data_IF_396134352109
#
_entry.id   IF_396134352109
#
_cell.length_a   1.000
_cell.length_b   1.000
_cell.length_c   1.000
_cell.angle_alpha   90.00
_cell.angle_beta   90.00
_cell.angle_gamma   90.00
#
_symmetry.space_group_name_H-M   'P 1'
#
loop_
_entity.id
_entity.type
_entity.pdbx_description
1 polymer ?
#
# COMPACT_ATOMS: atom_id res chain seq x y z
N UNK A 1 -4.00 33.11 6.85
CA UNK A 1 -3.21 31.98 7.44
C UNK A 1 -2.86 30.92 6.50
N UNK A 2 -1.85 30.79 5.75
CA UNK A 2 -1.67 29.10 4.74
C UNK A 2 -1.65 27.99 5.35
N UNK A 3 -1.53 27.21 5.21
CA UNK A 3 -1.80 25.57 5.95
C UNK A 3 0.16 25.38 6.65
N UNK A 4 1.11 25.80 6.02
CA UNK A 4 2.03 25.91 6.39
C UNK A 4 2.08 26.34 7.89
N UNK A 5 2.13 27.87 7.58
CA UNK A 5 2.07 28.67 9.00
C UNK A 5 1.27 28.24 10.17
N UNK A 6 -0.44 27.56 9.20
CA UNK A 6 -0.99 27.17 10.73
C UNK A 6 0.09 25.98 11.13
N UNK A 7 0.49 24.93 10.95
CA UNK A 7 1.39 23.64 10.99
C UNK A 7 2.60 23.97 11.89
N UNK A 8 3.42 25.35 11.74
CA UNK A 8 4.53 26.26 12.32
C UNK A 8 4.11 26.34 13.73
N UNK A 9 2.87 26.59 14.01
CA UNK A 9 2.29 27.02 15.42
C UNK A 9 2.47 25.52 16.53
N UNK A 10 2.80 24.35 16.13
CA UNK A 10 3.15 23.10 16.71
C UNK A 10 4.16 22.07 15.78
N UNK A 11 4.51 22.01 15.02
CA UNK A 11 5.31 21.24 14.39
C UNK A 11 7.12 22.10 13.76
N UNK A 12 8.35 21.58 13.95
CA UNK A 12 9.31 22.71 13.55
C UNK A 12 9.34 22.10 11.63
N UNK A 13 9.95 22.62 11.41
CA UNK A 13 10.26 22.75 9.83
C UNK A 13 10.67 21.20 9.14
N UNK A 14 11.19 20.48 9.85
CA UNK A 14 12.30 19.48 9.64
C UNK A 14 10.81 18.44 9.77
N UNK A 15 9.99 18.38 10.97
CA UNK A 15 8.87 17.46 10.98
C UNK A 15 7.97 17.58 9.81
N UNK A 16 7.48 18.88 9.49
CA UNK A 16 6.51 19.17 8.59
C UNK A 16 7.58 18.40 7.03
N UNK A 17 8.55 19.04 6.75
CA UNK A 17 9.41 17.90 5.37
C UNK A 17 9.44 16.71 5.51
N UNK A 18 9.44 15.89 6.68
CA UNK A 18 9.67 14.48 7.17
C UNK A 18 8.06 14.14 6.14
N UNK A 19 7.08 14.67 7.17
CA UNK A 19 5.70 14.15 6.72
C UNK A 19 5.50 14.37 5.75
N UNK A 20 5.74 15.32 4.62
CA UNK A 20 5.81 15.99 3.79
C UNK A 20 6.73 15.11 2.56
N UNK A 21 7.65 14.62 2.56
CA UNK A 21 8.66 13.72 2.03
C UNK A 21 7.90 12.54 1.22
N UNK A 22 6.88 11.92 1.55
CA UNK A 22 6.19 10.44 0.92
C UNK A 22 5.45 10.45 0.00
N UNK A 23 5.14 9.44 -1.37
CA UNK A 23 4.50 10.63 -2.29
C UNK A 23 2.87 9.35 -1.92
N UNK A 24 2.33 10.61 -2.11
CA UNK A 24 0.92 10.49 -1.11
C UNK A 24 -0.08 9.41 -2.10
N UNK A 25 0.25 9.26 -3.71
CA UNK A 25 -0.94 8.67 -4.63
C UNK A 25 -0.04 7.74 -5.31
N UNK A 26 -0.02 6.27 -5.74
CA UNK A 26 0.14 5.74 -6.57
C UNK A 26 -0.51 5.96 -8.05
N UNK A 27 -0.81 3.98 -8.32
CA UNK A 27 -2.04 4.54 -9.32
C UNK A 27 -3.04 4.16 -9.56
N UNK A 28 -3.65 5.41 -9.78
CA UNK A 28 -5.09 5.79 -10.15
C UNK A 28 -5.68 4.67 -11.10
N UNK A 29 -6.03 3.44 -11.15
CA UNK A 29 -7.02 2.90 -12.41
C UNK A 29 -8.54 2.60 -12.45
N UNK A 30 -8.57 3.58 -13.21
CA UNK A 30 -10.21 4.02 -13.29
C UNK A 30 -10.66 5.33 -12.15
N UNK A 31 -10.23 6.16 -13.02
CA UNK A 31 -10.36 7.59 -12.12
C UNK A 31 -11.94 8.24 -11.74
N UNK A 32 -12.99 7.80 -12.69
CA UNK A 32 -14.53 8.33 -12.04
C UNK A 32 -15.32 6.94 -11.59
N UNK A 33 -16.27 7.54 -10.82
CA UNK A 33 -17.03 6.45 -9.92
C UNK A 33 -18.64 5.96 -10.34
N UNK A 34 -18.32 4.39 -10.18
CA UNK A 34 -20.37 4.04 -10.68
C UNK A 34 -20.39 4.24 -12.14
N UNK A 35 -19.59 4.24 -13.23
CA UNK A 35 -19.74 4.08 -14.53
C UNK A 35 -19.77 2.32 -14.76
N UNK A 36 -20.00 2.25 -16.18
CA UNK A 36 -20.24 0.88 -16.28
C UNK A 36 -18.80 0.09 -16.36
N UNK A 37 -19.09 -1.19 -15.95
CA UNK A 37 -18.13 -2.35 -15.89
C UNK A 37 -16.57 -1.81 -17.27
N UNK A 38 -15.45 -2.08 -16.81
CA UNK A 38 -14.71 -1.16 -17.44
C UNK A 38 -13.52 -2.36 -18.02
N UNK A 39 -13.02 -2.46 -18.79
CA UNK A 39 -11.92 -3.44 -19.74
C UNK A 39 -10.83 -3.07 -19.02
N UNK A 40 -10.24 -2.45 -18.10
CA UNK A 40 -9.21 -2.50 -17.73
C UNK A 40 -8.43 -3.45 -17.24
N UNK A 41 -7.36 -4.28 -17.71
CA UNK A 41 -6.73 -5.24 -17.75
C UNK A 41 -4.65 -4.44 -17.41
N UNK A 42 -4.18 -4.80 -16.07
CA UNK A 42 -3.12 -4.45 -16.19
C UNK A 42 -2.23 -5.35 -15.00
N UNK A 43 -0.92 -5.36 -15.77
CA UNK A 43 -0.15 -6.24 -14.89
C UNK A 43 0.95 -5.56 -14.26
N UNK A 44 0.86 -5.28 -12.89
CA UNK A 44 2.34 -4.56 -11.96
C UNK A 44 3.04 -6.03 -11.23
N UNK A 45 4.36 -5.90 -11.96
CA UNK A 45 5.28 -6.71 -11.47
C UNK A 45 6.71 -5.97 -11.13
N UNK A 46 7.50 -6.48 -10.30
CA UNK A 46 8.68 -6.51 -9.76
C UNK A 46 8.96 -4.82 -9.75
N UNK A 47 8.42 -4.09 -9.07
CA UNK A 47 8.26 -2.45 -9.06
C UNK A 47 8.83 -2.74 -7.53
N UNK A 48 9.50 -1.68 -7.10
CA UNK A 48 9.79 -1.09 -5.66
C UNK A 48 9.22 0.12 -5.59
N UNK A 49 8.16 -0.07 -4.14
CA UNK A 49 7.55 1.45 -3.58
C UNK A 49 8.18 1.62 -2.82
N UNK A 50 8.83 2.85 -2.78
CA UNK A 50 9.70 3.24 -1.47
C UNK A 50 9.08 4.78 -1.02
N UNK A 51 8.26 4.48 -0.29
CA UNK A 51 7.32 5.34 1.09
C UNK A 51 6.41 5.76 -0.04
N UNK A 52 5.32 4.91 -0.12
CA UNK A 52 4.60 5.21 -1.71
C UNK A 52 2.83 4.84 0.09
N UNK A 53 2.03 6.03 -0.04
CA UNK A 53 1.53 6.09 1.05
C UNK A 53 0.12 5.41 0.48
N UNK A 54 -0.36 5.23 -0.80
CA UNK A 54 -1.62 4.90 -1.27
C UNK A 54 -1.84 4.45 -2.63
N UNK A 55 -2.91 3.30 -3.03
CA UNK A 55 -2.85 3.35 -4.62
C UNK A 55 -1.37 2.32 -5.14
N UNK A 56 -1.38 1.12 -4.40
CA UNK A 56 -0.98 0.57 -5.07
C UNK A 56 -1.32 -1.28 -5.73
N UNK A 57 -1.98 -1.09 -6.39
CA UNK A 57 -2.58 -0.09 -7.06
C UNK A 57 -4.34 0.31 -6.28
N UNK A 58 -5.08 1.36 -7.02
CA UNK A 58 -6.40 1.47 -6.58
C UNK A 58 -7.24 1.21 -7.91
N UNK A 59 -7.90 0.36 -7.67
CA UNK A 59 -8.88 0.02 -8.70
C UNK A 59 -10.38 0.25 -8.67
N UNK A 60 -11.00 0.53 -9.59
CA UNK A 60 -12.45 0.67 -10.14
C UNK A 60 -12.73 -0.20 -11.59
N UNK A 61 -13.47 -1.03 -10.56
CA UNK A 61 -13.45 -2.24 -12.21
C UNK A 61 -12.48 -2.62 -12.74
N UNK A 62 -12.72 -3.90 -13.73
CA UNK A 62 -11.61 -4.13 -14.10
C UNK A 62 -10.58 -5.23 -13.49
N UNK A 63 -9.68 -5.39 -14.07
CA UNK A 63 -8.44 -6.68 -13.68
C UNK A 63 -7.28 -6.00 -13.42
N UNK A 64 -7.09 -5.92 -12.11
CA UNK A 64 -5.33 -6.05 -12.34
C UNK A 64 -4.56 -7.25 -11.65
N UNK A 65 -3.80 -7.66 -12.12
CA UNK A 65 -2.47 -8.85 -11.44
C UNK A 65 -1.26 -8.20 -11.25
N UNK A 66 -1.24 -8.29 -9.52
CA UNK A 66 0.20 -7.65 -9.29
C UNK A 66 0.83 -9.17 -8.23
N UNK A 67 2.50 -8.94 -8.86
CA UNK A 67 3.34 -10.08 -8.33
C UNK A 67 4.68 -9.46 -8.29
N UNK A 68 5.29 -10.21 -7.15
CA UNK A 68 6.93 -9.97 -6.99
C UNK A 68 6.69 -8.09 -6.53
N UNK A 69 6.31 -7.48 -6.27
CA UNK A 69 6.31 -5.94 -5.74
C UNK A 69 7.13 -6.26 -4.18
N UNK A 70 7.59 -5.18 -4.02
CA UNK A 70 8.06 -4.87 -2.84
C UNK A 70 7.54 -3.20 -2.37
N UNK A 71 6.84 -2.94 -2.15
CA UNK A 71 6.43 -1.78 -1.30
C UNK A 71 6.64 -1.71 0.13
N UNK A 72 7.90 -1.04 0.10
CA UNK A 72 8.51 -0.35 1.86
C UNK A 72 8.02 0.70 2.07
N UNK A 73 7.33 1.41 2.88
CA UNK A 73 6.80 2.28 3.62
C UNK A 73 7.32 2.15 4.69
N UNK A 74 8.07 1.64 5.09
CA UNK A 74 8.65 1.38 6.46
C UNK A 74 8.94 2.58 7.42
N UNK A 75 9.98 3.75 6.57
CA UNK A 75 9.66 5.20 7.11
C UNK A 75 8.60 5.66 7.11
N UNK A 76 7.73 5.82 6.23
CA UNK A 76 6.46 6.31 6.10
C UNK A 76 6.04 6.09 7.30
N UNK A 77 6.14 4.81 7.97
CA UNK A 77 5.04 3.81 8.92
C UNK A 77 5.80 4.53 10.19
N UNK A 78 7.37 5.06 10.77
CA UNK A 78 7.51 5.64 11.84
C UNK A 78 7.14 7.08 11.68
N UNK A 79 7.66 7.45 11.00
CA UNK A 79 6.88 8.77 10.45
C UNK A 79 5.49 9.41 10.94
N UNK A 80 4.61 8.24 10.71
CA UNK A 80 3.17 8.25 10.89
C UNK A 80 3.00 8.09 12.51
N UNK A 81 3.78 6.99 13.14
CA UNK A 81 3.75 7.00 14.33
C UNK A 81 3.71 8.07 15.38
N UNK A 82 5.12 8.69 15.03
CA UNK A 82 5.21 9.35 15.83
C UNK A 82 4.38 11.06 15.29
N UNK A 83 3.72 11.42 14.47
CA UNK A 83 2.96 12.20 13.99
C UNK A 83 1.88 12.37 14.60
N UNK A 84 1.04 10.85 14.58
CA UNK A 84 -0.10 10.39 15.84
C UNK A 84 0.46 11.18 17.25
N UNK A 85 1.80 10.92 17.91
CA UNK A 85 1.64 10.95 19.19
C UNK A 85 1.63 12.15 19.23
N UNK A 86 2.71 13.30 18.46
CA UNK A 86 2.62 14.67 18.44
C UNK A 86 1.09 14.95 18.14
N UNK A 87 0.14 14.52 17.62
CA UNK A 87 -1.04 15.40 17.06
C UNK A 87 -1.87 14.75 18.47
N UNK A 88 -1.75 13.23 18.91
CA UNK A 88 -2.60 13.52 20.24
C UNK A 88 -1.74 14.36 21.33
N UNK A 89 -0.81 14.41 21.53
CA UNK A 89 -0.38 15.39 22.58
C UNK A 89 -0.29 17.04 22.54
N UNK A 90 -1.21 17.38 21.37
CA UNK A 90 -0.92 18.97 21.04
C UNK A 90 -2.60 19.00 21.30
N UNK A 91 -2.67 20.13 22.03
CA UNK A 91 -3.95 20.90 22.18
C UNK A 91 -4.59 20.74 21.27
N UNK A 92 -6.32 20.15 21.23
CA UNK A 92 -7.06 20.63 20.42
C UNK A 92 -7.27 21.81 19.65
N UNK A 93 -7.47 22.90 19.73
CA UNK A 93 -7.12 24.28 19.62
C UNK A 93 -6.48 24.66 18.65
N UNK A 94 -4.97 24.16 18.23
CA UNK A 94 -4.11 23.74 17.90
C UNK A 94 -3.96 23.05 16.54
N UNK A 95 -4.79 21.41 16.68
CA UNK A 95 -5.33 20.98 16.12
C UNK A 95 -6.74 20.77 15.35
N UNK A 96 -7.26 21.77 16.00
CA UNK A 96 -9.09 21.94 15.28
C UNK A 96 -9.29 21.89 13.61
N UNK A 97 -8.19 22.65 12.96
CA UNK A 97 -8.92 22.57 11.33
C UNK A 97 -8.15 21.20 10.98
N UNK A 98 -7.60 20.34 11.32
CA UNK A 98 -6.94 19.07 10.68
C UNK A 98 -7.87 17.95 11.00
N UNK A 99 -8.40 18.23 12.32
CA UNK A 99 -9.31 17.64 13.14
C UNK A 99 -11.10 17.60 11.97
N UNK A 100 -11.28 18.88 11.86
CA UNK A 100 -12.11 19.41 11.07
C UNK A 100 -12.55 19.42 9.50
N UNK A 101 -11.24 18.62 9.46
CA UNK A 101 -10.73 18.27 7.56
C UNK A 101 -10.84 19.22 7.22
N UNK A 102 -10.80 20.41 7.42
CA UNK A 102 -10.29 21.77 6.80
C UNK A 102 -8.83 21.96 6.42
N UNK A 103 -7.78 21.23 6.95
CA UNK A 103 -6.78 20.98 6.84
C UNK A 103 -6.28 19.71 6.51
N UNK A 104 -5.62 18.57 5.56
CA UNK A 104 -5.01 17.49 5.36
C UNK A 104 -3.93 17.05 5.47
N UNK A 105 -3.36 16.89 6.31
CA UNK A 105 -1.89 16.68 6.50
C UNK A 105 -1.34 15.67 7.34
N UNK A 106 -0.54 14.66 6.53
CA UNK A 106 -0.44 13.58 7.47
C UNK A 106 -0.48 12.16 6.71
N UNK A 107 0.23 11.25 7.05
CA UNK A 107 0.41 9.99 6.20
C UNK A 107 -0.73 8.99 6.16
N UNK A 108 -0.90 8.55 5.00
CA UNK A 108 -2.02 7.43 4.38
C UNK A 108 -1.05 5.81 4.66
N UNK A 109 -1.58 4.74 4.80
CA UNK A 109 -0.99 3.91 5.25
C UNK A 109 -2.04 3.02 4.10
N UNK A 110 -1.59 2.84 3.43
CA UNK A 110 -2.69 1.68 2.36
C UNK A 110 -2.26 0.74 1.23
N UNK A 111 -2.59 -0.06 0.72
CA UNK A 111 -1.51 -0.90 -0.28
C UNK A 111 -2.46 -1.15 -1.59
N UNK A 112 -3.28 -2.13 -1.91
CA UNK A 112 -3.94 -2.51 -2.95
C UNK A 112 -5.43 -2.11 -2.68
N UNK A 113 -6.27 -1.16 -3.30
CA UNK A 113 -7.45 -1.20 -3.06
C UNK A 113 -8.30 -0.95 -4.34
N UNK A 114 -9.16 -1.84 -3.97
CA UNK A 114 -10.51 -1.97 -5.56
C UNK A 114 -11.77 -1.71 -4.40
N UNK A 115 -12.17 -1.48 -5.85
CA UNK A 115 -13.82 -1.00 -5.43
C UNK A 115 -14.43 -0.94 -6.80
N UNK A 116 -15.80 -0.91 -6.35
CA UNK A 116 -16.77 -0.97 -7.59
C UNK A 116 -16.50 -2.06 -8.67
N UNK A 117 -16.55 -3.14 -8.36
CA UNK A 117 -16.53 -4.79 -8.72
C UNK A 117 -15.25 -5.11 -9.42
N UNK A 118 -14.09 -4.34 -8.79
CA UNK A 118 -12.43 -4.17 -9.64
C UNK A 118 -12.04 -5.58 -8.92
N UNK A 119 -11.13 -6.10 -9.23
CA UNK A 119 -10.50 -7.82 -9.23
C UNK A 119 -8.86 -7.26 -9.22
N UNK A 120 -8.40 -7.75 -7.64
CA UNK A 120 -6.71 -7.31 -8.07
C UNK A 120 -6.81 -8.72 -7.65
N UNK A 121 -5.57 -9.53 -8.12
CA UNK A 121 -4.85 -10.74 -7.03
C UNK A 121 -3.52 -10.13 -6.91
N UNK A 122 -2.99 -10.02 -5.62
CA UNK A 122 -1.58 -9.97 -5.22
C UNK A 122 -0.94 -11.39 -4.99
N UNK A 123 0.14 -11.94 -5.74
CA UNK A 123 0.99 -13.22 -5.58
C UNK A 123 2.35 -12.58 -5.23
N UNK A 124 2.71 -13.16 -3.92
CA UNK A 124 4.71 -13.78 -4.01
C UNK A 124 5.29 -11.85 -3.52
N UNK A 125 3.98 -11.05 -3.11
CA UNK A 125 4.88 -9.97 -2.53
C UNK A 125 4.70 -9.23 -1.27
N UNK A 126 5.91 -8.34 -1.20
CA UNK A 126 6.19 -7.83 0.22
C UNK A 126 5.57 -6.60 0.42
N UNK A 127 4.65 -6.26 1.44
CA UNK A 127 4.26 -5.47 2.19
C UNK A 127 4.99 -4.93 3.14
N UNK A 128 5.66 -3.69 3.80
CA UNK A 128 6.77 -3.18 4.72
C UNK A 128 6.22 -1.83 5.20
N UNK A 129 5.74 -1.86 6.44
CA UNK A 129 4.97 -0.32 6.56
C UNK A 129 3.52 0.12 6.49
N UNK A 130 3.08 -0.82 5.55
CA UNK A 130 2.02 -0.38 5.18
C UNK A 130 0.55 -1.14 5.96
N UNK A 131 -0.23 -0.29 6.61
CA UNK A 131 -1.20 -0.73 7.61
C UNK A 131 -2.21 -1.63 7.63
N UNK A 132 -2.90 -1.00 5.88
CA UNK A 132 -3.71 -1.90 5.07
C UNK A 132 -3.72 -2.17 3.67
N UNK A 133 -2.79 -3.49 3.46
CA UNK A 133 -2.48 -3.69 2.37
C UNK A 133 -3.49 -3.81 1.37
N UNK A 134 -4.74 -4.64 1.89
CA UNK A 134 -5.39 -5.31 1.08
C UNK A 134 -6.82 -3.96 1.70
N UNK A 135 -7.96 -3.68 0.63
CA UNK A 135 -8.71 -2.93 0.92
C UNK A 135 -9.88 -3.05 -0.46
N UNK A 136 -10.95 -3.42 0.12
CA UNK A 136 -12.35 -3.79 -0.80
C UNK A 136 -13.16 -2.68 -0.76
N UNK A 137 -12.54 -1.62 0.21
CA UNK A 137 -14.11 -0.33 0.05
C UNK A 137 -13.46 0.83 0.52
N UNK A 138 -13.76 2.07 -0.32
CA UNK A 138 -13.54 3.14 0.34
C UNK A 138 -14.60 4.19 0.22
N UNK A 139 -15.88 4.04 -0.51
CA UNK A 139 -16.59 4.90 -0.14
C UNK A 139 -18.03 4.76 1.31
N UNK A 140 -18.58 3.44 0.93
CA UNK A 140 -19.74 3.13 1.85
C UNK A 140 -19.55 1.86 1.64
N UNK A 141 -19.21 1.42 3.40
CA UNK A 141 -19.09 -0.39 3.25
C UNK A 141 -20.39 -1.10 3.90
N UNK A 142 -21.05 -0.41 3.44
CA UNK A 142 -22.87 -1.00 3.71
C UNK A 142 -23.33 -0.96 2.39
N UNK A 143 -22.92 -0.41 1.43
CA UNK A 143 -23.50 0.06 -0.07
C UNK A 143 -22.13 -1.00 -1.04
N UNK A 144 -22.91 -2.65 -1.11
CA UNK A 144 -22.10 -3.40 -2.26
C UNK A 144 -21.85 -2.96 -3.59
N UNK A 145 -22.30 -1.82 -4.25
CA UNK A 145 -22.00 -1.31 -5.51
C UNK A 145 -20.43 -1.00 -5.63
N UNK A 146 -20.05 -0.39 -3.67
CA UNK A 146 -18.33 0.54 -4.22
C UNK A 146 -17.64 -0.76 -3.58
N UNK A 147 -17.91 -1.98 -3.37
CA UNK A 147 -17.06 -3.33 -2.95
C UNK A 147 -16.42 -3.82 -4.18
N UNK A 148 -14.99 -4.18 -3.91
CA UNK A 148 -14.32 -4.83 -5.05
C UNK A 148 -13.79 -6.08 -4.12
N UNK A 149 -13.46 -6.97 -5.48
CA UNK A 149 -12.78 -8.30 -4.85
C UNK A 149 -11.49 -8.36 -4.99
N UNK A 150 -10.28 -9.01 -3.84
CA UNK A 150 -9.45 -8.77 -3.16
C UNK A 150 -8.70 -10.18 -2.69
N UNK A 151 -7.54 -10.90 -3.21
CA UNK A 151 -6.93 -11.90 -3.14
C UNK A 151 -5.77 -11.71 -2.90
N UNK A 152 -4.54 -12.34 -2.22
CA UNK A 152 -3.45 -12.61 -1.88
C UNK A 152 -2.74 -13.60 -1.61
N UNK A 153 -1.78 -14.16 -2.40
CA UNK A 153 -0.89 -15.39 -2.24
C UNK A 153 0.42 -15.19 -1.57
N UNK A 154 1.24 -15.97 -1.10
CA UNK A 154 2.57 -16.24 -0.62
C UNK A 154 2.74 -14.90 -0.49
N UNK A 155 2.17 -13.85 0.47
CA UNK A 155 2.48 -12.38 0.55
C UNK A 155 3.06 -12.16 1.79
N UNK A 156 4.05 -11.48 1.91
CA UNK A 156 4.89 -11.19 3.47
C UNK A 156 4.08 -9.43 3.75
N UNK A 157 3.63 -9.62 5.11
CA UNK A 157 3.60 -8.25 5.31
C UNK A 157 4.25 -7.95 6.78
N UNK A 158 4.89 -6.78 6.99
CA UNK A 158 5.76 -6.38 8.52
C UNK A 158 4.96 -4.87 8.93
N UNK A 159 4.41 -4.85 9.82
CA UNK A 159 4.08 -3.57 11.09
C UNK A 159 5.40 -3.75 12.00
N UNK A 160 4.64 -2.93 12.82
CA UNK A 160 5.62 -2.12 13.91
C UNK A 160 4.97 -3.05 15.03
N UNK A 161 6.28 -3.58 15.56
CA UNK A 161 5.99 -4.45 16.96
C UNK A 161 5.59 -3.47 18.13
N UNK A 162 4.26 -3.63 18.88
CA UNK A 162 3.64 -3.39 20.01
C UNK A 162 2.80 -2.05 19.58
N UNK A 163 3.53 -0.91 18.18
CA UNK A 163 2.11 -0.37 17.83
C UNK A 163 0.88 -0.67 17.03
N UNK A 164 1.61 -1.79 16.35
CA UNK A 164 0.33 -2.42 14.90
C UNK A 164 -0.34 -3.68 15.08
N UNK A 165 -0.39 -3.71 16.81
CA UNK A 165 -1.11 -4.95 17.19
C UNK A 165 -2.34 -5.20 16.54
N UNK A 166 -2.59 -4.37 16.76
CA UNK A 166 -4.76 -4.62 15.77
C UNK A 166 -4.32 -4.76 14.92
N UNK A 167 -3.62 -4.72 13.51
CA UNK A 167 -3.51 -4.77 12.54
C UNK A 167 -3.12 -6.06 12.47
N UNK A 168 -1.98 -6.34 12.88
CA UNK A 168 -1.58 -8.01 12.99
C UNK A 168 -1.64 -8.93 14.34
N UNK A 169 -2.38 -9.15 14.47
CA UNK A 169 -2.87 -9.96 15.67
C UNK A 169 -1.72 -10.87 16.49
N UNK A 170 -1.56 -11.89 15.25
CA UNK A 170 -0.99 -12.91 15.26
C UNK A 170 0.41 -13.06 14.43
N UNK A 171 1.06 -12.47 14.62
CA UNK A 171 2.47 -12.16 14.23
C UNK A 171 3.44 -13.58 14.62
N UNK A 172 4.27 -14.32 13.19
CA UNK A 172 4.18 -15.72 13.08
C UNK A 172 6.19 -15.44 13.61
N UNK A 173 6.42 -13.98 13.67
CA UNK A 173 7.88 -13.50 14.29
C UNK A 173 7.97 -12.24 14.42
N UNK A 174 9.18 -11.90 14.95
CA UNK A 174 9.87 -10.51 14.77
C UNK A 174 11.14 -10.38 14.78
N UNK A 175 11.99 -9.31 14.34
CA UNK A 175 12.96 -8.87 14.26
C UNK A 175 13.20 -7.42 14.36
N UNK A 176 14.46 -6.83 14.74
CA UNK A 176 15.21 -5.20 15.22
C UNK A 176 15.82 -5.35 13.73
N UNK A 177 15.56 -4.26 13.39
CA UNK A 177 16.69 -3.65 12.47
C UNK A 177 17.68 -2.66 12.89
N UNK A 178 18.69 -2.12 11.72
CA UNK A 178 19.19 -1.73 11.98
C UNK A 178 19.40 -0.10 12.40
N UNK A 179 17.76 0.24 12.42
CA UNK A 179 17.22 1.61 13.01
C UNK A 179 16.76 1.26 14.19
N UNK A 180 16.88 0.34 14.73
CA UNK A 180 16.07 -0.37 15.72
C UNK A 180 14.78 -0.54 16.25
N UNK A 181 14.51 -0.31 15.10
CA UNK A 181 13.07 -0.72 14.75
C UNK A 181 12.73 -1.92 14.81
N UNK A 182 11.51 -2.54 15.80
CA UNK A 182 11.29 -3.55 15.88
C UNK A 182 9.75 -3.71 14.84
N UNK A 183 10.41 -4.99 14.24
CA UNK A 183 9.20 -5.43 13.11
C UNK A 183 8.39 -6.65 13.61
N UNK A 184 7.03 -6.46 12.98
CA UNK A 184 6.75 -8.19 13.73
C UNK A 184 6.31 -8.63 12.04
N UNK A 185 6.10 -10.10 11.44
CA UNK A 185 6.08 -10.29 10.77
C UNK A 185 5.08 -11.45 10.63
N UNK A 186 3.99 -11.03 9.23
CA UNK A 186 3.53 -12.41 8.90
C UNK A 186 3.40 -12.35 7.61
N UNK A 187 3.56 -13.85 6.90
CA UNK A 187 3.42 -14.43 5.75
C UNK A 187 2.52 -15.23 5.50
N UNK A 188 1.70 -15.34 4.50
CA UNK A 188 0.69 -16.35 3.86
C UNK A 188 -0.56 -15.67 2.54
N UNK A 189 -1.39 -16.32 2.65
CA UNK A 189 -2.48 -15.94 1.90
C UNK A 189 -3.42 -15.24 2.75
N UNK A 190 -4.24 -14.07 1.72
CA UNK A 190 -5.37 -13.25 2.33
C UNK A 190 -6.44 -14.03 2.93
N UNK A 191 -6.69 -15.61 2.63
CA UNK A 191 -7.98 -16.20 2.88
C UNK A 191 -7.64 -17.15 4.37
N UNK A 192 -5.82 -17.09 4.85
CA UNK A 192 -5.62 -17.42 6.34
C UNK A 192 -6.72 -17.10 7.31
N UNK A 193 -7.10 -17.68 8.22
CA UNK A 193 -7.73 -17.61 9.49
C UNK A 193 -7.17 -16.06 10.50
N UNK A 194 -6.11 -16.26 10.12
CA UNK A 194 -5.16 -15.24 10.98
C UNK A 194 -4.60 -14.00 9.74
N UNK A 195 -4.70 -13.74 8.85
CA UNK A 195 -3.89 -13.56 8.15
C UNK A 195 -4.34 -11.53 8.29
N UNK A 196 -3.01 -10.95 8.10
CA UNK A 196 -3.01 -9.72 8.57
C UNK A 196 -3.34 -8.62 6.93
N UNK A 197 -3.66 -9.49 6.28
CA UNK A 197 -3.26 -8.96 4.64
C UNK A 197 -4.78 -7.99 4.24
N UNK A 198 -5.78 -8.54 5.26
CA UNK A 198 -7.28 -7.98 4.82
C UNK A 198 -8.00 -8.89 3.67
N UNK A 199 -8.94 -8.51 3.18
CA UNK A 199 -9.89 -7.16 2.84
C UNK A 199 -10.26 -7.07 4.63
N UNK A 200 -11.07 -5.49 5.14
CA UNK A 200 -11.39 -5.96 6.50
C UNK A 200 -12.25 -5.13 6.32
N UNK A 201 -13.11 -3.51 5.21
CA UNK A 201 -13.61 -2.93 5.12
C UNK A 201 -14.87 -2.73 5.29
N UNK A 202 -15.23 -3.65 3.81
CA UNK A 202 -16.63 -4.43 3.99
C UNK A 202 -16.76 -6.19 3.84
N UNK A 203 -17.78 -6.40 3.67
CA UNK A 203 -18.09 -8.22 3.50
C UNK A 203 -17.33 -8.14 1.64
N UNK A 204 -16.41 -9.32 2.30
CA UNK A 204 -15.75 -10.04 0.77
C UNK A 204 -16.49 -10.37 0.20
N UNK A 205 -16.51 -10.25 -1.58
CA UNK A 205 -17.37 -10.75 -2.31
C UNK A 205 -16.30 -11.81 -3.35
N UNK A 206 -16.82 -12.74 -4.08
CA UNK A 206 -16.26 -13.75 -4.32
C UNK A 206 -15.49 -13.32 -5.94
N UNK A 207 -13.78 -13.84 -5.72
CA UNK A 207 -13.10 -13.45 -6.83
C UNK A 207 -13.34 -13.82 -8.21
N UNK A 208 -13.55 -13.17 -8.86
CA UNK A 208 -13.89 -13.80 -10.53
C UNK A 208 -13.27 -12.44 -11.70
N UNK A 209 -11.78 -12.89 -12.21
CA UNK A 209 -12.03 -12.14 -13.24
C UNK A 209 -12.89 -11.70 -14.26
N UNK A 210 -13.01 -10.45 -14.87
CA UNK A 210 -13.80 -9.98 -15.64
C UNK A 210 -13.90 -9.76 -16.95
N UNK A 211 -12.86 -9.86 -17.46
CA UNK A 211 -11.96 -9.93 -18.42
C UNK A 211 -10.91 -10.96 -19.05
N UNK A 212 -10.64 -11.95 -18.69
CA UNK A 212 -10.20 -13.35 -18.93
C UNK A 212 -9.15 -13.25 -17.86
N UNK A 213 -8.68 -14.76 -17.69
CA UNK A 213 -7.41 -14.76 -17.00
C UNK A 213 -6.49 -14.03 -17.05
N UNK A 214 -5.57 -13.48 -16.35
CA UNK A 214 -4.13 -12.86 -16.61
C UNK A 214 -3.33 -13.89 -17.05
N UNK A 215 -2.02 -14.20 -18.08
CA UNK A 215 -1.18 -14.49 -18.60
C UNK A 215 -0.49 -15.23 -17.00
N UNK A 216 -0.28 -16.55 -16.77
CA UNK A 216 0.67 -16.72 -15.81
C UNK A 216 1.60 -16.00 -15.47
N UNK A 217 1.73 -15.74 -14.10
CA UNK A 217 3.33 -15.01 -13.63
C UNK A 217 4.28 -15.88 -14.04
N UNK A 218 5.04 -15.45 -14.65
CA UNK A 218 6.58 -16.07 -14.67
C UNK A 218 7.73 -15.25 -13.98
N UNK A 219 8.72 -16.10 -13.60
CA UNK A 219 10.21 -15.66 -12.64
C UNK A 219 9.17 -15.20 -11.05
N UNK A 220 8.41 -16.00 -10.27
CA UNK A 220 7.91 -15.95 -9.01
C UNK A 220 9.24 -15.68 -8.51
N UNK A 221 9.25 -14.82 -7.49
CA UNK A 221 10.51 -15.05 -6.02
C UNK A 221 9.35 -15.30 -5.27
N UNK A 222 10.05 -15.35 -4.12
CA UNK A 222 9.90 -15.40 -2.73
C UNK A 222 9.84 -14.33 -2.48
N UNK A 223 8.64 -13.58 -1.26
CA UNK A 223 8.60 -12.21 -0.68
C UNK A 223 9.59 -11.87 0.09
N UNK A 224 10.61 -13.18 0.31
CA UNK A 224 11.56 -12.61 1.41
C UNK A 224 13.11 -11.96 0.38
N UNK A 225 13.08 -12.56 -0.96
CA UNK A 225 14.23 -11.99 -1.90
C UNK A 225 13.68 -10.63 -2.16
N UNK A 226 12.63 -10.28 -2.66
CA UNK A 226 11.94 -8.84 -3.29
C UNK A 226 13.07 -7.64 -2.69
N UNK A 227 13.38 -7.65 -1.28
CA UNK A 227 13.43 -6.43 -0.86
C UNK A 227 15.08 -6.22 -1.44
N UNK A 228 16.10 -7.51 -1.38
CA UNK A 228 17.44 -7.50 -2.34
C UNK A 228 17.22 -7.16 -3.92
N UNK A 229 16.63 -8.24 -4.46
CA UNK A 229 16.32 -8.15 -5.79
C UNK A 229 15.62 -6.64 -6.33
N UNK A 230 14.71 -5.97 -5.78
CA UNK A 230 14.30 -4.92 -6.17
C UNK A 230 15.15 -3.70 -6.18
N UNK A 231 15.85 -3.75 -4.77
CA UNK A 231 16.37 -2.26 -4.79
C UNK A 231 17.86 -2.38 -5.48
N UNK A 232 18.44 -3.40 -5.80
CA UNK A 232 18.96 -3.74 -6.83
C UNK A 232 18.77 -3.38 -8.39
N UNK A 233 17.65 -3.70 -8.73
CA UNK A 233 17.21 -3.72 -9.91
C UNK A 233 16.21 -3.06 -10.48
N UNK A 234 15.23 -2.54 -9.45
CA UNK A 234 14.39 -1.70 -9.67
C UNK A 234 14.28 -0.34 -9.72
N UNK A 235 13.93 0.11 -11.08
CA UNK A 235 14.21 1.78 -11.51
C UNK A 235 15.98 1.97 -12.31
N UNK A 236 15.37 3.46 -13.22
CA UNK A 236 15.88 3.61 -14.14
C UNK A 236 17.88 3.19 -13.80
N UNK A 237 18.33 3.45 -14.87
CA UNK A 237 20.06 3.12 -14.38
C UNK A 237 20.68 2.24 -13.79
N UNK A 238 19.54 1.41 -13.66
CA UNK A 238 19.95 -0.10 -12.49
C UNK A 238 20.49 -1.37 -13.70
N UNK A 239 19.93 -0.98 -15.35
CA UNK A 239 20.21 -2.73 -15.61
C UNK A 239 20.87 -1.68 -16.64
N UNK A 240 22.09 -2.11 -17.11
CA UNK A 240 23.44 -2.34 -18.19
C UNK A 240 22.55 -3.16 -19.19
N UNK A 241 21.59 -2.04 -19.96
CA UNK A 241 21.48 -2.82 -21.90
C UNK A 241 21.94 -1.69 -23.01
N UNK A 242 21.93 -2.42 -24.20
CA UNK A 242 22.02 -1.54 -25.32
C UNK A 242 21.52 -1.28 -25.68
N UNK A 243 20.64 0.36 -26.73
CA UNK A 243 19.89 0.12 -27.22
C UNK A 243 18.86 -0.71 -28.09
N UNK A 244 19.92 -1.38 -28.47
CA UNK A 244 18.58 -2.73 -29.17
C UNK A 244 18.33 -3.25 -28.02
N UNK A 245 18.85 -3.60 -27.25
CA UNK A 245 18.18 -4.32 -26.11
C UNK A 245 16.94 -3.67 -25.37
N UNK A 246 17.07 -2.47 -25.35
CA UNK A 246 16.04 -1.84 -24.39
C UNK A 246 14.42 -1.87 -25.45
N UNK A 247 15.03 -1.48 -27.38
CA UNK A 247 13.77 -1.91 -27.86
C UNK A 247 13.34 -3.31 -27.79
N UNK A 248 13.44 -4.20 -27.40
CA UNK A 248 13.08 -5.10 -27.48
C UNK A 248 12.55 -6.01 -26.16
N UNK A 249 11.28 -6.36 -26.46
CA UNK A 249 10.54 -6.70 -25.44
C UNK A 249 10.30 -8.16 -25.06
N UNK A 250 11.32 -8.98 -25.51
CA UNK A 250 11.54 -10.77 -24.85
C UNK A 250 13.22 -10.75 -24.85
N UNK A 251 13.81 -10.14 -23.73
CA UNK A 251 15.70 -10.11 -23.48
C UNK A 251 15.27 -11.23 -22.22
#
# INVERSE_FOLDING_TARGET
>A
MTVYNYLRQFMTQDQIMEVASYQKKGHLIGANGLKEPSTYTVTLHHNYYNGLMDRMPRLRSGDVQVFNIYADSGDARVTKKWYDDLFNATSSSLTAKLTSGSYHFGVTSNGSILTEGGMVEVTNSFYKGVLTPLRNNQTDVTNSSYTGAIRAYGTRHELLSGTDSSYMASPQSSYTDSSSVTWMVWAGDSSATDSSLGPTQATPIDFAWHNGEPPTPKNLHTATELPDLLTKYAGAGKVSLTAAQWMNANN
#
